data_IF_419609888207
#
_entry.id   IF_419609888207
#
_cell.length_a   1.000
_cell.length_b   1.000
_cell.length_c   1.000
_cell.angle_alpha   90.00
_cell.angle_beta   90.00
_cell.angle_gamma   90.00
#
_symmetry.space_group_name_H-M   'P 1'
#
loop_
_entity.id
_entity.type
_entity.pdbx_description
1 polymer ?
#
# COMPACT_ATOMS: atom_id res chain seq x y z
N UNK A 1 13.04 10.55 -31.81
CA UNK A 1 12.49 9.28 -32.25
C UNK A 1 11.31 8.41 -31.44
N UNK A 2 10.69 7.62 -31.78
CA UNK A 2 9.54 7.14 -30.93
C UNK A 2 10.15 5.96 -30.58
N UNK A 3 10.16 5.34 -29.12
CA UNK A 3 10.35 4.14 -28.25
C UNK A 3 11.34 2.97 -29.20
N UNK A 4 11.48 2.14 -28.51
CA UNK A 4 12.42 1.06 -28.65
C UNK A 4 11.69 0.05 -30.14
N UNK A 5 12.07 -0.77 -30.19
CA UNK A 5 11.91 -1.53 -31.19
C UNK A 5 10.84 -2.93 -30.46
N UNK A 6 9.79 -3.03 -31.01
CA UNK A 6 8.94 -4.15 -30.43
C UNK A 6 9.47 -5.24 -30.09
N UNK A 7 9.47 -6.07 -28.94
CA UNK A 7 10.32 -6.95 -28.83
C UNK A 7 9.08 -7.69 -27.75
N UNK A 8 8.56 -9.15 -27.72
CA UNK A 8 7.58 -9.63 -27.30
C UNK A 8 8.15 -10.12 -25.51
N UNK A 9 9.45 -10.73 -25.47
CA UNK A 9 9.89 -11.26 -24.67
C UNK A 9 10.07 -10.09 -23.54
N UNK A 10 10.76 -8.91 -23.96
CA UNK A 10 10.54 -8.00 -22.89
C UNK A 10 9.11 -6.95 -22.67
N UNK A 11 8.02 -7.03 -23.53
CA UNK A 11 7.02 -6.87 -22.86
C UNK A 11 6.42 -7.75 -22.17
N UNK A 12 6.59 -9.26 -22.18
CA UNK A 12 6.05 -9.91 -21.10
C UNK A 12 6.97 -10.31 -19.77
N UNK A 13 8.02 -9.44 -19.76
CA UNK A 13 8.98 -9.22 -18.65
C UNK A 13 8.53 -7.90 -17.98
N UNK A 14 7.82 -7.34 -18.69
CA UNK A 14 7.81 -5.79 -18.19
C UNK A 14 8.48 -4.74 -18.29
N UNK A 15 9.56 -5.23 -19.02
CA UNK A 15 10.96 -4.11 -19.57
C UNK A 15 10.69 -3.26 -20.62
N UNK A 16 8.64 -3.53 -21.49
CA UNK A 16 8.58 -2.74 -22.58
C UNK A 16 7.38 -2.60 -22.31
N UNK A 17 6.52 -1.31 -22.64
CA UNK A 17 5.22 -1.06 -22.84
C UNK A 17 4.29 -1.02 -23.86
N UNK A 18 4.08 -1.50 -24.44
CA UNK A 18 3.22 -1.04 -26.32
C UNK A 18 2.67 0.08 -25.75
N UNK A 19 2.79 0.76 -26.28
CA UNK A 19 1.63 1.63 -27.11
C UNK A 19 0.75 1.93 -27.93
N UNK A 20 -0.84 2.52 -28.08
CA UNK A 20 -1.22 2.63 -29.13
C UNK A 20 -2.20 3.82 -28.85
N UNK A 21 -2.30 3.82 -29.99
CA UNK A 21 -3.15 5.08 -30.36
C UNK A 21 -4.68 5.37 -30.66
N UNK A 22 -5.45 5.94 -29.96
CA UNK A 22 -7.32 5.49 -29.65
C UNK A 22 -7.67 6.95 -29.43
N UNK A 23 -9.15 6.85 -29.71
CA UNK A 23 -10.09 7.86 -29.21
C UNK A 23 -11.43 6.78 -29.04
N UNK A 24 -12.03 7.27 -27.62
CA UNK A 24 -12.57 6.12 -26.84
C UNK A 24 -14.08 6.74 -27.50
N UNK A 25 -14.33 8.40 -27.65
CA UNK A 25 -15.43 8.80 -28.17
C UNK A 25 -15.48 8.62 -29.62
N UNK A 26 -14.52 8.37 -30.71
CA UNK A 26 -14.80 8.16 -31.90
C UNK A 26 -15.02 6.48 -32.32
N UNK A 27 -14.38 5.86 -30.95
CA UNK A 27 -13.64 4.33 -31.54
C UNK A 27 -13.11 4.16 -32.44
N UNK A 28 -12.14 5.42 -32.38
CA UNK A 28 -10.73 5.05 -33.35
C UNK A 28 -9.77 3.85 -32.93
N UNK A 29 -9.31 3.21 -33.42
CA UNK A 29 -8.60 2.10 -32.88
C UNK A 29 -8.71 1.58 -31.51
N UNK A 30 -9.88 1.36 -31.44
CA UNK A 30 -10.46 0.73 -29.94
C UNK A 30 -10.06 -1.08 -30.71
N UNK A 31 -10.98 -1.28 -31.84
CA UNK A 31 -10.91 -2.74 -31.71
C UNK A 31 -9.39 -3.41 -32.01
N UNK A 32 -8.87 -2.45 -33.12
CA UNK A 32 -6.95 -2.78 -32.85
C UNK A 32 -6.24 -3.02 -31.56
N UNK A 33 -6.89 -1.99 -30.56
CA UNK A 33 -6.00 -2.06 -29.89
C UNK A 33 -6.50 -3.53 -29.03
N UNK A 34 -7.79 -3.82 -28.76
CA UNK A 34 -8.15 -4.93 -28.33
C UNK A 34 -7.85 -6.23 -28.46
N UNK A 35 -7.61 -6.08 -29.90
CA UNK A 35 -7.54 -7.71 -30.39
C UNK A 35 -6.00 -7.53 -30.15
N UNK A 36 -5.06 -6.59 -30.43
CA UNK A 36 -3.98 -6.74 -30.17
C UNK A 36 -3.24 -6.82 -28.51
N UNK A 37 -4.20 -6.63 -27.75
CA UNK A 37 -4.34 -6.49 -26.12
C UNK A 37 -4.44 -8.22 -25.98
N UNK A 38 -5.33 -8.78 -26.32
CA UNK A 38 -4.91 -10.24 -26.40
C UNK A 38 -4.13 -11.06 -26.78
N UNK A 39 -3.79 -10.84 -27.79
CA UNK A 39 -2.39 -11.57 -28.48
C UNK A 39 -1.15 -11.07 -27.10
N UNK A 40 -1.02 -9.91 -26.70
CA UNK A 40 -0.16 -9.28 -25.73
C UNK A 40 -0.32 -9.84 -24.28
N UNK A 41 -1.17 -9.95 -23.75
CA UNK A 41 -1.70 -10.00 -22.79
C UNK A 41 -1.05 -11.31 -21.88
N UNK A 42 -0.22 -11.46 -21.02
CA UNK A 42 0.91 -12.75 -20.60
C UNK A 42 0.16 -13.60 -19.69
N UNK A 43 -0.12 -14.80 -19.51
CA UNK A 43 -0.60 -16.10 -18.65
C UNK A 43 -0.03 -14.88 -17.13
N UNK A 44 -0.51 -15.81 -16.16
CA UNK A 44 -0.19 -15.69 -14.98
C UNK A 44 1.11 -16.10 -15.10
N UNK A 45 2.02 -15.04 -14.30
CA UNK A 45 3.57 -15.41 -13.64
C UNK A 45 3.50 -15.66 -12.47
N UNK A 46 4.78 -16.74 -11.94
CA UNK A 46 5.53 -16.93 -10.84
C UNK A 46 5.55 -15.34 -9.89
N UNK A 47 5.29 -15.69 -8.44
CA UNK A 47 5.10 -14.86 -7.80
C UNK A 47 6.57 -14.98 -7.42
N UNK A 48 7.83 -14.04 -6.70
CA UNK A 48 8.72 -14.35 -5.78
C UNK A 48 7.70 -14.12 -3.95
N UNK A 49 9.05 -14.98 -3.33
CA UNK A 49 8.71 -15.13 -1.85
C UNK A 49 10.04 -14.74 -1.32
N UNK A 50 9.87 -13.95 -0.11
CA UNK A 50 10.94 -13.26 0.82
C UNK A 50 12.35 -13.89 0.72
N UNK A 51 12.11 -15.34 0.73
CA UNK A 51 13.40 -16.36 0.49
C UNK A 51 14.38 -16.48 -0.50
N UNK A 52 13.73 -15.19 -1.52
CA UNK A 52 14.06 -15.66 -3.28
C UNK A 52 13.59 -16.94 -3.99
N UNK A 53 12.79 -17.78 -3.66
CA UNK A 53 11.90 -19.07 -3.81
C UNK A 53 10.73 -18.26 -4.88
N UNK A 54 10.07 -19.14 -6.05
CA UNK A 54 9.17 -18.61 -6.64
C UNK A 54 8.16 -19.74 -6.71
N UNK A 55 6.86 -18.79 -6.43
CA UNK A 55 5.72 -19.65 -6.62
C UNK A 55 5.30 -20.17 -7.60
N UNK A 56 4.90 -20.97 -8.25
CA UNK A 56 4.61 -21.11 -10.05
C UNK A 56 2.93 -21.08 -9.68
N UNK A 57 2.02 -20.54 -11.11
CA UNK A 57 1.05 -20.58 -11.18
C UNK A 57 0.18 -22.41 -11.04
N UNK A 58 1.03 -23.27 -11.52
CA UNK A 58 0.40 -24.62 -11.66
C UNK A 58 0.54 -25.41 -10.48
N UNK A 59 1.08 -24.90 -9.06
CA UNK A 59 1.30 -25.38 -7.99
C UNK A 59 0.17 -25.27 -7.35
N UNK A 60 -0.30 -26.89 -7.41
CA UNK A 60 -1.31 -27.36 -6.45
C UNK A 60 -2.22 -26.89 -5.37
N UNK A 61 -1.42 -26.37 -4.34
CA UNK A 61 -1.05 -25.79 -3.07
C UNK A 61 -1.64 -23.96 -3.03
N UNK A 62 -2.78 -24.14 -2.32
CA UNK A 62 -3.12 -22.33 -2.83
C UNK A 62 -2.73 -21.47 -1.87
N UNK A 63 -2.31 -20.20 -2.58
CA UNK A 63 -1.51 -18.86 -2.15
C UNK A 63 -2.07 -17.40 -3.00
N UNK A 64 -2.14 -16.76 -1.61
CA UNK A 64 -2.63 -15.40 -2.61
C UNK A 64 -2.19 -14.10 -1.37
N UNK A 65 -2.22 -13.47 -1.89
CA UNK A 65 -1.77 -11.71 -1.39
C UNK A 65 -2.60 -11.05 -1.49
N UNK A 66 -2.55 -10.08 -0.10
CA UNK A 66 -3.51 -8.70 -0.55
C UNK A 66 -2.94 -7.56 -0.88
N UNK A 67 -3.32 -6.84 -2.11
CA UNK A 67 -2.90 -5.55 -2.61
C UNK A 67 -3.62 -4.72 -2.64
N UNK A 68 -4.98 -4.94 -2.12
CA UNK A 68 -5.82 -3.86 -2.16
C UNK A 68 -6.84 -3.63 -0.67
N UNK A 69 -6.93 -2.88 -0.14
CA UNK A 69 -8.09 -2.44 0.71
C UNK A 69 -8.58 -1.69 0.84
N UNK A 70 -10.34 -1.49 0.92
CA UNK A 70 -10.90 -0.95 0.34
C UNK A 70 -12.04 -1.01 1.29
N UNK A 71 -12.26 0.30 2.37
CA UNK A 71 -13.70 0.36 3.34
C UNK A 71 -14.70 1.26 3.25
N UNK A 72 -15.91 1.03 3.29
CA UNK A 72 -17.28 2.47 3.26
C UNK A 72 -17.51 2.09 1.45
N UNK A 73 -17.58 1.13 0.85
CA UNK A 73 -17.43 0.74 -0.50
C UNK A 73 -19.08 1.19 -0.87
N UNK A 74 -19.92 0.89 0.25
CA UNK A 74 -21.49 1.38 0.43
C UNK A 74 -21.83 2.06 1.77
N UNK A 75 -21.78 3.17 1.77
CA UNK A 75 -22.39 4.39 2.59
C UNK A 75 -23.20 3.50 3.58
N UNK A 76 -23.87 2.64 3.02
CA UNK A 76 -24.95 2.33 4.44
C UNK A 76 -25.06 1.06 4.98
N UNK A 77 -23.72 0.37 4.42
CA UNK A 77 -22.97 -0.78 5.03
C UNK A 77 -21.35 -0.25 5.42
N UNK A 78 -20.94 0.04 6.62
CA UNK A 78 -19.78 -0.16 6.92
C UNK A 78 -18.74 -1.47 6.40
N UNK A 79 -18.71 -1.96 5.47
CA UNK A 79 -18.17 -2.88 4.88
C UNK A 79 -16.43 -2.30 4.77
N UNK A 80 -15.31 -3.42 5.03
CA UNK A 80 -14.29 -3.53 4.44
C UNK A 80 -14.05 -4.57 3.45
N UNK A 81 -13.22 -4.68 2.84
CA UNK A 81 -12.94 -5.45 1.91
C UNK A 81 -11.80 -5.72 1.26
N UNK A 82 -11.00 -6.45 1.59
CA UNK A 82 -9.73 -7.28 1.15
C UNK A 82 -9.95 -7.92 -0.40
N UNK A 83 -8.54 -7.20 -1.47
CA UNK A 83 -8.53 -7.56 -2.64
C UNK A 83 -7.53 -8.77 -2.37
N UNK A 84 -7.74 -9.64 -3.08
CA UNK A 84 -6.53 -10.80 -3.19
C UNK A 84 -6.52 -10.97 -4.99
N UNK A 85 -5.15 -10.95 -5.17
CA UNK A 85 -5.14 -12.09 -5.98
C UNK A 85 -4.09 -13.49 -5.91
N UNK A 86 -4.78 -13.91 -6.34
CA UNK A 86 -4.77 -15.95 -6.03
C UNK A 86 -3.12 -16.02 -7.15
N UNK A 87 -2.87 -16.44 -6.60
CA UNK A 87 -0.82 -16.81 -7.12
C UNK A 87 -0.56 -18.17 -7.51
N UNK A 88 -1.48 -19.13 -6.79
CA UNK A 88 -1.19 -20.67 -7.20
C UNK A 88 -2.44 -21.41 -6.38
N UNK A 89 -2.56 -22.59 -6.86
CA UNK A 89 -3.92 -23.71 -6.18
C UNK A 89 -5.02 -23.13 -6.66
N UNK A 90 -6.31 -23.46 -6.33
CA UNK A 90 -7.91 -23.31 -6.22
C UNK A 90 -8.10 -22.62 -5.29
N UNK A 91 -8.91 -21.46 -5.16
CA UNK A 91 -9.61 -20.49 -4.19
C UNK A 91 -11.13 -21.42 -3.93
N UNK A 92 -11.75 -22.04 -2.97
CA UNK A 92 -13.21 -22.42 -2.58
C UNK A 92 -13.42 -21.38 -1.90
N UNK A 93 -15.39 -21.02 -2.36
CA UNK A 93 -15.87 -20.24 -0.71
C UNK A 93 -15.62 -21.22 0.37
N UNK A 94 -15.19 -20.14 1.21
CA UNK A 94 -15.70 -20.69 2.28
C UNK A 94 -13.95 -21.45 3.29
N UNK A 95 -13.32 -21.39 1.96
CA UNK A 95 -11.71 -22.16 2.67
C UNK A 95 -11.40 -21.58 3.92
N UNK A 96 -10.53 -22.08 4.57
CA UNK A 96 -9.71 -21.47 5.39
C UNK A 96 -7.97 -21.34 5.27
N UNK A 97 -7.30 -19.85 5.40
CA UNK A 97 -6.25 -20.22 4.98
C UNK A 97 -5.25 -19.68 5.97
N UNK A 98 -3.91 -19.98 6.08
CA UNK A 98 -2.99 -19.92 7.17
C UNK A 98 -2.66 -18.36 6.35
N UNK A 99 -3.04 -17.48 7.28
CA UNK A 99 -2.49 -15.74 7.27
C UNK A 99 -0.90 -15.60 8.09
N UNK A 100 0.19 -15.05 7.24
CA UNK A 100 1.61 -15.56 7.73
C UNK A 100 1.62 -14.42 8.82
N UNK A 101 1.24 -12.74 8.61
CA UNK A 101 1.80 -11.39 9.38
C UNK A 101 0.62 -12.66 11.24
N UNK A 102 -0.50 -13.11 11.02
CA UNK A 102 -0.75 -13.00 12.27
C UNK A 102 -0.65 -14.67 13.08
N UNK A 103 0.25 -14.99 11.78
CA UNK A 103 0.34 -16.84 12.22
C UNK A 103 -1.12 -17.59 12.57
N UNK A 104 -2.00 -17.14 12.39
CA UNK A 104 -3.19 -17.84 12.58
C UNK A 104 -4.24 -18.52 10.95
N UNK A 105 -5.15 -19.50 11.49
CA UNK A 105 -5.77 -19.60 10.49
C UNK A 105 -6.88 -19.27 10.25
N UNK A 106 -7.66 -18.42 8.81
CA UNK A 106 -8.49 -17.44 8.80
C UNK A 106 -8.99 -17.92 7.65
N UNK A 107 -10.83 -17.90 8.21
CA UNK A 107 -11.87 -18.27 6.86
C UNK A 107 -12.11 -17.01 6.00
N UNK A 108 -12.03 -17.41 5.05
CA UNK A 108 -12.49 -16.41 3.85
C UNK A 108 -13.75 -16.39 3.69
N UNK A 109 -14.22 -15.29 4.09
CA UNK A 109 -15.89 -15.37 4.16
C UNK A 109 -16.58 -14.64 3.16
N UNK A 110 -17.35 -14.65 2.53
CA UNK A 110 -17.81 -13.71 1.37
C UNK A 110 -17.35 -13.31 0.41
N UNK A 111 -16.94 -14.22 -0.39
CA UNK A 111 -16.06 -13.92 -1.30
C UNK A 111 -16.70 -13.54 -2.66
N UNK A 112 -16.10 -12.40 -3.15
CA UNK A 112 -16.98 -11.52 -4.58
C UNK A 112 -16.08 -11.01 -5.54
N UNK A 113 -16.34 -11.10 -5.94
CA UNK A 113 -16.06 -10.87 -7.58
C UNK A 113 -16.50 -9.12 -8.15
N UNK A 114 -16.04 -8.62 -8.54
CA UNK A 114 -16.77 -6.95 -8.71
C UNK A 114 -16.63 -7.11 -10.46
N UNK A 115 -17.86 -6.85 -11.22
CA UNK A 115 -17.61 -6.17 -12.15
C UNK A 115 -18.08 -5.34 -12.24
N UNK A 116 -17.67 -4.18 -12.60
CA UNK A 116 -18.62 -2.54 -12.16
C UNK A 116 -18.84 -2.27 -10.89
N UNK A 117 -20.20 -2.14 -10.83
CA UNK A 117 -21.28 -1.72 -9.54
C UNK A 117 -21.50 -2.98 -9.33
N UNK A 118 -21.77 -4.05 -9.81
CA UNK A 118 -22.33 -5.41 -9.98
C UNK A 118 -21.09 -6.26 -8.94
N UNK A 119 -22.01 -7.17 -7.61
CA UNK A 119 -21.08 -8.06 -7.36
C UNK A 119 -21.91 -9.09 -7.51
N UNK A 120 -20.65 -10.29 -7.70
CA UNK A 120 -20.95 -11.48 -7.86
C UNK A 120 -20.34 -12.70 -6.55
N UNK A 121 -21.42 -13.47 -6.32
CA UNK A 121 -20.20 -14.40 -5.06
C UNK A 121 -19.49 -15.27 -6.25
N UNK A 122 -17.90 -15.15 -6.00
CA UNK A 122 -17.23 -16.64 -6.14
C UNK A 122 -17.51 -17.90 -5.54
N UNK A 123 -17.83 -18.72 -6.36
CA UNK A 123 -17.52 -20.05 -5.58
C UNK A 123 -16.28 -20.61 -5.81
N UNK A 124 -15.43 -20.31 -6.84
CA UNK A 124 -13.73 -20.77 -7.49
C UNK A 124 -13.33 -19.64 -8.31
N UNK A 125 -11.77 -19.62 -7.35
CA UNK A 125 -11.52 -19.14 -8.82
C UNK A 125 -9.98 -19.49 -8.64
N UNK A 126 -9.07 -18.62 -9.22
CA UNK A 126 -7.87 -20.03 -9.99
C UNK A 126 -6.61 -18.34 -10.28
N UNK A 127 -5.50 -19.07 -10.28
CA UNK A 127 -4.53 -18.15 -10.17
C UNK A 127 -4.06 -17.46 -11.59
N UNK A 128 -4.52 -16.01 -10.64
CA UNK A 128 -4.40 -14.64 -11.60
C UNK A 128 -5.58 -14.18 -11.44
N UNK A 129 -6.89 -14.39 -10.98
CA UNK A 129 -8.08 -14.20 -10.97
C UNK A 129 -7.40 -13.34 -9.21
N UNK A 130 -8.30 -12.16 -8.91
CA UNK A 130 -8.63 -11.01 -8.15
C UNK A 130 -10.15 -11.90 -7.53
N UNK A 131 -10.25 -11.67 -6.30
CA UNK A 131 -11.29 -11.61 -5.31
C UNK A 131 -11.11 -10.65 -4.32
N UNK A 132 -12.33 -10.61 -3.73
CA UNK A 132 -12.73 -9.28 -2.77
C UNK A 132 -13.03 -10.23 -1.63
N UNK A 133 -12.39 -10.29 -0.53
CA UNK A 133 -13.15 -11.07 0.60
C UNK A 133 -13.81 -10.09 1.58
N UNK A 134 -14.45 -10.07 2.46
CA UNK A 134 -14.48 -9.56 3.73
C UNK A 134 -14.03 -9.61 4.92
N UNK A 135 -13.27 -8.34 5.32
CA UNK A 135 -12.07 -7.94 5.81
C UNK A 135 -12.82 -7.25 7.55
N UNK A 136 -12.58 -8.02 8.16
CA UNK A 136 -13.52 -7.58 9.74
C UNK A 136 -12.30 -6.54 10.31
N UNK A 137 -10.93 -5.96 9.47
CA UNK A 137 -10.11 -5.26 10.08
C UNK A 137 -8.56 -6.31 10.43
N UNK A 138 -8.92 -7.52 9.83
CA UNK A 138 -7.52 -8.73 10.26
C UNK A 138 -6.13 -8.28 9.27
N UNK A 139 -6.55 -7.64 7.59
CA UNK A 139 -5.72 -8.37 6.42
C UNK A 139 -4.99 -7.13 6.11
N UNK A 140 -3.74 -6.62 5.86
CA UNK A 140 -2.52 -5.58 5.71
C UNK A 140 -2.87 -5.57 3.96
N UNK A 141 -2.30 -4.91 3.49
CA UNK A 141 -1.56 -4.70 1.87
C UNK A 141 -0.24 -5.29 1.76
N UNK A 142 -0.21 -6.42 1.37
CA UNK A 142 1.26 -7.21 1.58
C UNK A 142 0.98 -8.28 2.43
N UNK A 143 -0.13 -8.29 2.98
CA UNK A 143 -0.21 -9.77 3.31
C UNK A 143 -0.12 -10.99 2.69
N UNK A 144 -0.03 -12.31 2.82
CA UNK A 144 0.20 -13.44 2.86
C UNK A 144 -0.75 -14.46 2.61
N UNK A 145 -1.44 -15.17 1.90
CA UNK A 145 -1.99 -16.41 2.16
C UNK A 145 -1.43 -17.57 1.78
N UNK A 146 -1.75 -18.30 2.56
CA UNK A 146 -1.33 -19.75 1.91
C UNK A 146 -2.04 -21.08 2.42
N UNK A 147 -2.07 -21.93 1.95
CA UNK A 147 -2.28 -23.42 2.29
C UNK A 147 -1.59 -23.30 3.76
N UNK A 148 -2.06 -24.19 5.25
CA UNK A 148 -1.33 -24.18 6.58
C UNK A 148 -0.28 -25.22 6.41
N UNK A 149 -0.11 -26.36 5.48
CA UNK A 149 1.49 -26.78 4.58
C UNK A 149 2.40 -26.18 4.25
N UNK A 150 1.91 -24.74 3.85
CA UNK A 150 3.18 -24.09 3.20
C UNK A 150 3.74 -23.00 4.02
N UNK A 151 2.84 -21.93 4.59
CA UNK A 151 2.97 -20.71 5.37
C UNK A 151 3.93 -20.18 4.50
N UNK A 152 4.11 -19.75 3.31
CA UNK A 152 4.18 -19.25 2.14
C UNK A 152 4.54 -17.28 2.88
N UNK A 153 5.25 -16.48 2.14
CA UNK A 153 5.32 -14.98 2.71
C UNK A 153 6.07 -14.37 1.07
N UNK A 154 5.20 -13.79 0.59
CA UNK A 154 5.92 -12.70 -0.61
C UNK A 154 6.14 -12.57 -0.09
N UNK A 155 6.90 -11.28 -1.54
CA UNK A 155 7.80 -10.00 -1.24
C UNK A 155 6.68 -8.89 -1.25
N UNK A 156 7.36 -8.17 -0.64
CA UNK A 156 6.31 -6.54 0.37
C UNK A 156 6.20 -6.31 -1.01
N UNK A 157 5.51 -5.40 -1.00
CA UNK A 157 4.65 -4.59 -1.80
C UNK A 157 5.70 -3.28 -1.96
N UNK A 158 6.66 -1.98 -3.14
CA UNK A 158 7.19 -1.70 -2.70
C UNK A 158 6.67 -0.10 -2.54
N UNK A 159 6.94 0.42 -1.33
CA UNK A 159 6.50 1.93 -0.59
C UNK A 159 7.36 2.64 -1.40
N UNK A 160 6.43 3.69 -2.03
CA UNK A 160 7.20 4.51 -2.01
C UNK A 160 7.13 5.62 -1.09
N UNK A 161 8.13 6.46 -1.19
CA UNK A 161 8.83 7.61 0.33
C UNK A 161 7.78 8.86 0.00
N UNK A 162 7.01 9.47 1.17
CA UNK A 162 6.05 10.57 0.80
C UNK A 162 7.34 11.40 0.39
N UNK A 163 6.34 12.58 -0.29
CA UNK A 163 7.05 14.03 -0.84
C UNK A 163 6.64 15.12 -0.04
N UNK A 164 5.26 15.06 0.31
CA UNK A 164 4.50 16.15 0.94
C UNK A 164 3.82 15.49 1.66
N UNK A 165 3.70 16.37 3.15
CA UNK A 165 3.76 16.64 4.50
C UNK A 165 2.42 17.39 4.93
N UNK A 166 1.31 17.06 5.66
CA UNK A 166 0.68 18.23 6.56
C UNK A 166 0.37 17.72 7.93
N UNK A 167 0.18 18.40 8.55
CA UNK A 167 -0.48 18.24 9.64
C UNK A 167 -1.86 18.49 9.51
N UNK A 168 -2.49 17.55 10.55
CA UNK A 168 -4.06 17.27 10.38
C UNK A 168 -4.45 17.15 11.81
N UNK A 169 -5.68 17.47 11.79
CA UNK A 169 -6.69 17.54 13.64
C UNK A 169 -7.72 17.49 13.04
N UNK A 170 -8.83 17.08 13.78
CA UNK A 170 -10.37 17.43 13.76
C UNK A 170 -10.44 18.78 13.63
N UNK A 171 -11.57 19.39 12.92
CA UNK A 171 -11.77 20.75 13.17
C UNK A 171 -12.80 21.15 14.74
N UNK A 172 -13.52 19.69 14.83
CA UNK A 172 -14.01 19.39 16.07
C UNK A 172 -13.64 18.76 16.91
N UNK A 173 -13.22 18.93 18.26
CA UNK A 173 -12.93 18.19 19.54
C UNK A 173 -13.97 16.78 19.98
N UNK A 174 -15.12 17.10 19.70
CA UNK A 174 -16.51 15.96 19.57
C UNK A 174 -16.27 15.16 18.44
N UNK A 175 -15.21 15.23 17.01
CA UNK A 175 -15.82 14.24 15.98
C UNK A 175 -14.57 13.48 16.31
N UNK A 176 -13.68 13.30 17.58
CA UNK A 176 -12.13 13.34 17.55
C UNK A 176 -11.94 11.51 16.95
N UNK A 177 -12.77 10.99 17.91
CA UNK A 177 -13.42 9.39 17.11
C UNK A 177 -13.39 8.70 15.97
N UNK A 178 -14.43 9.82 15.44
CA UNK A 178 -14.23 9.57 14.14
C UNK A 178 -13.20 9.88 13.19
N UNK A 179 -12.82 10.88 13.13
CA UNK A 179 -11.40 11.38 12.65
C UNK A 179 -10.63 10.20 12.74
N UNK A 180 -9.91 10.24 13.86
CA UNK A 180 -8.83 8.80 13.88
C UNK A 180 -9.15 7.72 13.01
N UNK A 181 -10.48 7.13 13.96
CA UNK A 181 -11.09 5.87 12.50
C UNK A 181 -10.93 5.83 10.91
N UNK A 182 -11.07 7.43 10.47
CA UNK A 182 -11.15 7.87 9.31
C UNK A 182 -9.79 7.78 8.73
N UNK A 183 -8.77 8.17 10.01
CA UNK A 183 -7.22 8.42 9.64
C UNK A 183 -6.49 6.94 9.51
N UNK A 184 -7.00 5.94 10.89
CA UNK A 184 -6.67 4.67 10.32
C UNK A 184 -6.74 3.50 9.86
N UNK A 185 -8.12 4.13 9.20
CA UNK A 185 -8.83 3.06 8.06
C UNK A 185 -7.87 3.14 6.78
N UNK A 186 -7.84 4.95 6.27
CA UNK A 186 -7.16 5.29 5.23
C UNK A 186 -6.10 5.17 4.91
N UNK A 187 -5.48 5.09 6.36
CA UNK A 187 -3.82 4.53 6.25
C UNK A 187 -3.66 2.85 5.74
N UNK A 188 -4.60 2.14 6.59
CA UNK A 188 -4.27 0.86 5.97
C UNK A 188 -4.85 0.20 4.54
N UNK A 189 -5.93 1.18 3.58
CA UNK A 189 -5.78 1.34 2.62
C UNK A 189 -5.25 2.02 1.71
N UNK A 190 -3.44 2.21 2.40
CA UNK A 190 -2.78 2.31 1.44
C UNK A 190 -2.92 3.86 1.17
N UNK A 191 -3.78 4.87 1.29
CA UNK A 191 -4.39 5.87 0.56
C UNK A 191 -2.92 7.27 1.15
N UNK A 192 -2.98 7.48 2.56
CA UNK A 192 -1.76 8.00 3.48
C UNK A 192 -0.97 7.25 3.99
N UNK A 193 0.28 7.74 4.23
CA UNK A 193 1.13 7.57 5.15
C UNK A 193 1.01 8.56 6.41
N UNK A 194 0.92 7.65 7.89
CA UNK A 194 0.56 8.27 9.17
C UNK A 194 2.02 8.45 10.25
N UNK A 195 2.46 9.28 10.33
CA UNK A 195 3.26 9.69 11.30
C UNK A 195 2.85 10.67 12.56
N UNK A 196 3.37 10.21 13.59
CA UNK A 196 3.41 10.65 15.24
C UNK A 196 4.46 11.51 16.16
N UNK A 197 4.09 12.65 16.25
CA UNK A 197 4.86 13.35 16.77
C UNK A 197 5.24 13.49 18.25
N UNK A 198 6.18 12.87 18.99
CA UNK A 198 6.45 12.94 20.98
C UNK A 198 5.84 14.52 20.78
N UNK A 199 5.42 13.99 22.03
CA UNK A 199 5.15 15.74 22.98
C UNK A 199 3.96 16.61 22.13
N UNK A 200 3.74 16.04 21.29
CA UNK A 200 2.03 16.67 20.79
C UNK A 200 1.17 15.58 20.80
N UNK A 201 -0.13 16.20 21.48
CA UNK A 201 -1.44 15.78 22.02
C UNK A 201 -1.65 14.80 20.83
N UNK A 202 -2.51 13.29 21.34
CA UNK A 202 -2.97 12.42 20.46
C UNK A 202 -3.91 13.22 19.29
N UNK A 203 -4.60 14.34 19.32
CA UNK A 203 -5.47 14.78 18.71
C UNK A 203 -5.12 14.85 16.73
N UNK A 204 -3.35 15.16 16.69
CA UNK A 204 -2.63 15.50 16.03
C UNK A 204 -1.84 14.86 15.39
N UNK A 205 -2.28 14.27 13.75
CA UNK A 205 -1.20 13.34 12.82
C UNK A 205 -0.40 14.52 12.14
N UNK A 206 0.56 14.14 11.73
CA UNK A 206 1.42 14.49 10.00
C UNK A 206 1.09 13.12 9.16
N UNK A 207 0.55 13.85 7.90
CA UNK A 207 0.37 12.64 7.02
C UNK A 207 1.36 12.95 6.09
N UNK A 208 1.62 11.79 5.25
CA UNK A 208 2.69 12.10 4.31
C UNK A 208 2.10 11.54 2.83
N UNK A 209 2.35 11.73 1.68
CA UNK A 209 1.74 11.44 0.60
C UNK A 209 2.89 11.71 -0.28
N UNK A 210 2.26 11.06 -1.52
CA UNK A 210 3.61 11.21 -2.85
C UNK A 210 2.55 12.21 -4.07
N UNK A 211 1.65 12.53 -3.77
CA UNK A 211 1.01 13.72 -4.46
C UNK A 211 0.15 14.61 -3.86
N UNK A 212 -0.47 15.51 -4.60
CA UNK A 212 -1.05 17.20 -3.28
C UNK A 212 -2.50 16.34 -3.27
N UNK A 213 -2.46 15.46 -4.67
CA UNK A 213 -4.41 14.98 -4.88
C UNK A 213 -4.65 14.15 -3.59
N UNK A 214 -3.62 13.57 -3.23
CA UNK A 214 -3.88 12.29 -2.15
C UNK A 214 -4.63 13.15 -1.03
N UNK A 215 -4.31 14.14 -0.75
CA UNK A 215 -4.37 15.14 0.21
C UNK A 215 -6.04 15.82 0.47
N UNK A 216 -6.32 16.33 -1.01
CA UNK A 216 -8.03 16.40 -1.33
C UNK A 216 -8.82 15.57 -1.02
N UNK A 217 -8.39 14.15 -1.46
CA UNK A 217 -9.16 12.76 -1.52
C UNK A 217 -9.36 12.51 0.46
N UNK A 218 -8.28 13.07 1.05
CA UNK A 218 -8.66 12.28 2.23
C UNK A 218 -9.13 13.70 2.84
N UNK A 219 -9.26 14.97 2.46
CA UNK A 219 -10.28 15.80 3.06
C UNK A 219 -11.65 15.30 3.13
N UNK A 220 -11.86 15.67 1.59
CA UNK A 220 -13.39 15.03 0.89
C UNK A 220 -13.79 13.31 1.64
N UNK A 221 -13.18 12.48 1.96
CA UNK A 221 -13.40 11.39 2.44
C UNK A 221 -13.55 11.14 3.62
N UNK A 222 -12.87 11.78 4.94
CA UNK A 222 -12.75 11.81 6.09
C UNK A 222 -14.22 13.27 6.22
N UNK A 223 -14.45 14.20 5.42
CA UNK A 223 -15.99 14.75 5.43
C UNK A 223 -17.21 13.86 5.38
N UNK A 224 -17.09 13.16 4.06
CA UNK A 224 -18.31 12.63 3.46
C UNK A 224 -18.08 11.21 4.21
N UNK A 225 -17.47 10.01 4.59
CA UNK A 225 -17.26 8.86 5.43
C UNK A 225 -17.46 8.91 6.30
N UNK A 226 -16.94 9.78 7.32
CA UNK A 226 -16.47 9.73 8.92
C UNK A 226 -17.30 11.12 9.57
N UNK A 227 -18.19 12.13 8.69
CA UNK A 227 -18.42 12.90 9.28
C UNK A 227 -17.64 14.03 9.94
N UNK A 228 -16.00 13.90 9.89
CA UNK A 228 -15.24 14.60 10.58
C UNK A 228 -15.02 15.72 8.95
N UNK A 229 -14.63 17.06 9.90
CA UNK A 229 -13.78 18.31 8.99
C UNK A 229 -12.75 18.05 9.35
N UNK A 230 -11.58 18.32 8.96
CA UNK A 230 -10.08 18.35 9.20
C UNK A 230 -9.82 19.78 9.57
N UNK A 231 -8.56 20.40 9.86
CA UNK A 231 -7.76 21.44 9.72
C UNK A 231 -6.62 20.94 9.71
N UNK A 232 -6.19 21.41 8.05
CA UNK A 232 -4.45 20.66 7.46
C UNK A 232 -3.71 21.85 6.97
N UNK A 233 -2.73 21.56 7.62
CA UNK A 233 -1.51 22.35 7.47
C UNK A 233 -0.57 21.85 6.97
N UNK A 234 -0.05 22.62 5.91
CA UNK A 234 1.25 21.45 5.18
C UNK A 234 2.58 21.66 5.70
N UNK A 235 3.21 21.09 5.81
CA UNK A 235 4.73 20.95 6.30
C UNK A 235 5.61 21.48 5.30
N UNK A 236 6.72 22.31 5.73
CA UNK A 236 7.85 22.49 4.76
C UNK A 236 8.83 21.11 4.50
N UNK A 237 8.76 20.39 4.63
CA UNK A 237 9.20 18.84 4.38
C UNK A 237 8.58 18.12 3.02
N UNK A 238 9.93 17.44 2.26
CA UNK A 238 9.78 17.46 1.13
C UNK A 238 10.98 15.76 0.98
N UNK A 239 11.61 15.61 1.83
CA UNK A 239 12.10 14.40 2.13
C UNK A 239 12.20 13.49 3.84
N UNK A 240 11.53 11.81 3.09
CA UNK A 240 11.56 11.38 4.71
C UNK A 240 12.61 10.67 4.67
N UNK A 241 13.13 10.04 5.99
CA UNK A 241 14.10 8.76 6.31
C UNK A 241 13.79 7.60 7.16
N UNK A 242 13.56 6.89 7.02
CA UNK A 242 13.60 5.75 8.60
C UNK A 242 15.12 5.65 8.92
N UNK A 243 15.12 5.78 10.18
CA UNK A 243 16.52 5.89 11.13
C UNK A 243 16.35 4.61 11.81
N UNK A 244 17.72 3.84 11.72
CA UNK A 244 18.30 3.11 12.61
C UNK A 244 19.40 3.14 13.11
N UNK A 245 19.70 2.77 13.74
CA UNK A 245 20.71 2.77 14.73
C UNK A 245 21.03 1.48 16.19
N UNK A 246 21.91 1.18 16.14
CA UNK A 246 21.99 0.02 17.12
C UNK A 246 22.21 0.66 18.87
N UNK A 247 22.85 1.89 18.63
CA UNK A 247 22.84 2.71 20.49
C UNK A 247 21.58 3.75 19.87
N UNK A 248 19.98 3.17 20.33
CA UNK A 248 18.80 4.43 20.25
C UNK A 248 18.81 5.65 20.76
N UNK A 249 20.12 5.61 21.74
CA UNK A 249 20.54 7.40 22.24
C UNK A 249 20.86 8.22 20.95
N UNK A 250 21.78 7.48 20.19
CA UNK A 250 21.99 8.14 18.87
C UNK A 250 21.04 8.80 18.06
N UNK A 251 19.90 8.50 18.25
CA UNK A 251 18.50 8.81 17.66
C UNK A 251 17.98 9.32 18.30
N UNK A 252 18.03 9.95 19.69
CA UNK A 252 16.93 10.97 20.50
C UNK A 252 18.20 12.67 20.39
N UNK A 253 19.83 12.23 19.75
CA UNK A 253 20.63 13.30 19.20
C UNK A 253 20.94 13.52 18.20
N UNK A 254 20.09 13.02 17.37
CA UNK A 254 20.30 13.51 15.78
C UNK A 254 20.44 15.14 15.41
N UNK A 255 21.95 15.26 15.14
CA UNK A 255 22.26 16.71 14.63
C UNK A 255 21.72 17.45 13.54
N UNK A 256 21.42 18.28 13.51
CA UNK A 256 21.12 18.97 11.90
C UNK A 256 19.66 19.14 11.82
N UNK A 257 18.86 18.56 12.77
CA UNK A 257 17.73 18.17 12.97
C UNK A 257 16.72 20.09 13.30
N UNK A 258 17.62 21.16 13.64
CA UNK A 258 16.92 22.28 14.08
C UNK A 258 15.94 22.57 12.88
N UNK A 259 15.84 22.15 11.40
CA UNK A 259 15.13 22.56 10.47
C UNK A 259 14.76 21.17 9.85
N UNK A 260 14.11 20.13 10.27
CA UNK A 260 13.72 18.79 10.42
C UNK A 260 12.92 18.41 11.66
N UNK A 261 12.17 17.33 11.56
CA UNK A 261 11.21 16.96 12.61
C UNK A 261 11.40 15.40 13.03
N UNK A 262 11.84 15.02 13.95
CA UNK A 262 11.90 13.16 14.26
C UNK A 262 10.16 12.73 14.74
N UNK A 263 9.62 11.97 13.75
CA UNK A 263 8.55 11.68 13.70
C UNK A 263 8.39 9.91 13.86
N UNK A 264 7.48 9.19 14.07
CA UNK A 264 7.26 7.53 14.21
C UNK A 264 6.29 7.25 13.30
N UNK A 265 6.82 5.94 12.62
CA UNK A 265 5.73 5.55 11.69
C UNK A 265 4.37 4.85 12.45
N UNK A 266 3.67 3.72 11.81
CA UNK A 266 2.95 3.19 12.99
C UNK A 266 2.78 1.64 13.17
N UNK A 267 4.78 1.46 12.86
CA UNK A 267 4.88 0.77 13.90
C UNK A 267 6.16 1.12 14.77
N UNK A 268 5.91 2.60 15.17
CA UNK A 268 6.83 2.98 16.11
C UNK A 268 8.28 2.73 15.27
N UNK A 269 8.78 3.16 14.28
CA UNK A 269 10.00 3.25 14.07
C UNK A 269 10.01 4.31 13.50
N UNK A 270 11.49 5.62 13.86
CA UNK A 270 11.52 6.81 14.24
C UNK A 270 12.13 7.12 12.55
N UNK A 271 11.95 8.24 12.03
CA UNK A 271 11.23 8.91 10.95
C UNK A 271 11.62 10.24 10.97
N UNK A 272 13.11 10.67 10.24
CA UNK A 272 13.33 12.13 10.16
C UNK A 272 12.73 12.82 8.72
N UNK A 273 12.19 13.84 8.92
CA UNK A 273 11.48 14.73 7.81
C UNK A 273 12.37 15.77 7.85
N UNK A 274 12.80 16.21 6.57
CA UNK A 274 13.40 17.35 6.17
C UNK A 274 12.81 17.94 4.95
N UNK A 275 13.46 19.35 4.63
CA UNK A 275 12.88 20.43 3.73
C UNK A 275 13.57 20.09 2.23
N UNK A 276 14.78 19.14 2.45
CA UNK A 276 15.17 18.92 0.94
C UNK A 276 16.25 18.04 1.20
N UNK A 277 17.07 17.68 -0.16
CA UNK A 277 18.33 16.43 0.14
C UNK A 277 19.59 17.58 0.71
N UNK A 278 19.80 18.64 0.20
CA UNK A 278 21.01 19.50 0.88
C UNK A 278 20.71 19.01 3.18
N UNK A 279 20.21 19.45 3.33
CA UNK A 279 19.75 19.15 4.61
C UNK A 279 19.77 17.64 4.66
N UNK A 280 19.36 16.74 4.51
CA UNK A 280 19.38 15.58 4.77
C UNK A 280 20.99 15.00 4.75
N UNK A 281 21.77 15.30 3.28
CA UNK A 281 23.09 15.17 3.34
C UNK A 281 23.84 15.88 4.14
N UNK A 282 23.73 16.76 4.59
CA UNK A 282 24.56 17.21 6.28
C UNK A 282 24.38 16.58 7.36
N UNK A 283 22.34 15.69 7.80
CA UNK A 283 22.67 15.28 8.79
C UNK A 283 23.54 13.88 8.55
N UNK A 284 23.38 13.40 7.21
CA UNK A 284 24.49 12.18 7.07
C UNK A 284 25.69 12.61 6.71
N UNK A 285 26.49 13.26 6.99
CA UNK A 285 27.42 13.66 7.42
C UNK A 285 27.98 13.65 9.01
N UNK A 286 26.98 14.02 9.43
CA UNK A 286 27.39 14.53 10.86
C UNK A 286 26.88 13.28 11.63
N UNK A 287 26.41 12.85 11.53
CA UNK A 287 25.53 11.47 12.50
C UNK A 287 26.19 10.31 11.73
N UNK A 288 27.51 9.98 11.99
CA UNK A 288 28.43 8.40 12.15
C UNK A 288 27.44 7.58 12.78
N UNK A 289 26.93 6.33 12.64
CA UNK A 289 26.71 5.29 13.35
C UNK A 289 24.96 5.37 13.28
N UNK A 290 24.53 6.00 12.20
CA UNK A 290 23.10 6.15 12.13
C UNK A 290 23.07 5.99 10.48
N UNK A 291 21.61 4.69 10.37
CA UNK A 291 21.63 4.50 9.00
C UNK A 291 20.04 4.94 8.70
N UNK A 292 20.28 5.85 8.02
CA UNK A 292 18.81 6.71 7.16
C UNK A 292 18.36 5.97 5.56
N UNK A 293 17.72 5.41 6.14
CA UNK A 293 16.91 4.70 5.11
C UNK A 293 15.47 5.16 3.79
N UNK A 294 15.24 4.66 2.87
CA UNK A 294 14.87 5.51 2.21
C UNK A 294 12.84 4.67 1.96
N UNK A 295 13.15 3.50 2.11
CA UNK A 295 11.67 2.95 2.78
C UNK A 295 11.83 1.96 4.17
N UNK A 296 10.50 1.86 4.40
CA UNK A 296 10.68 1.08 5.76
C UNK A 296 10.64 -0.75 5.71
N UNK A 297 10.41 -0.78 4.38
CA UNK A 297 11.60 -2.48 4.22
C UNK A 297 12.57 -2.99 4.59
N UNK A 298 13.10 -1.62 4.24
CA UNK A 298 15.38 -1.63 4.54
C UNK A 298 15.24 -1.95 6.05
N UNK A 299 14.13 -1.10 6.84
CA UNK A 299 14.62 -1.35 8.21
C UNK A 299 14.16 -3.01 9.05
N UNK A 300 13.80 -3.54 8.16
CA UNK A 300 13.50 -5.03 8.62
C UNK A 300 14.26 -6.18 8.27
N UNK A 301 15.43 -5.76 7.25
CA UNK A 301 16.21 -6.28 6.92
C UNK A 301 17.71 -6.38 7.49
N UNK A 302 17.74 -5.27 8.39
CA UNK A 302 19.22 -5.37 9.56
C UNK A 302 18.67 -5.74 10.59
#
# INVERSE_FOLDING_TARGET
MAGDEFDMEKVNAGELTPMFFGSAMTNFGVQSFLEKFLELSPKPQPRMLQDGTMVEPSNENFSAFVFKIQANMNPAHRDRISFMRICSGVFEKGMSVYHKQSGKMVKLAQPQQFLAQERTIVEKAYPGDIIGVFDPGIFGIGDSLSDASQKLQFEDFPVFPPEIFARVQPKDSLKRKQFEKGIIQLSQEGAIQVFRQEGVGLESYIVGVVGVLQLEVLEYRLLNEYSSVLLMNQLPYSVARWVYAEDKKLIDNIKGLDNGMLVYDKKDRPVILVNNEWSLNWILDHNPGIQFLTVPADVEKI
#
